data_IF_615737712241
#
_entry.id   IF_615737712241
#
_cell.length_a   1.000
_cell.length_b   1.000
_cell.length_c   1.000
_cell.angle_alpha   90.00
_cell.angle_beta   90.00
_cell.angle_gamma   90.00
#
_symmetry.space_group_name_H-M   'P 1'
#
loop_
_entity.id
_entity.type
_entity.pdbx_description
1 polymer ?
#
# COMPACT_ATOMS: atom_id res chain seq x y z
N UNK A 1 18.79 -1.16 -1.19
CA UNK A 1 17.32 -1.16 -0.52
C UNK A 1 16.98 -0.34 0.28
N UNK A 2 16.47 0.82 0.23
CA UNK A 2 15.87 2.10 1.04
C UNK A 2 15.03 1.37 2.04
N UNK A 3 15.36 1.30 3.46
CA UNK A 3 14.35 1.29 4.33
C UNK A 3 12.66 2.13 4.10
N UNK A 4 11.87 1.44 4.86
CA UNK A 4 10.35 1.74 4.69
C UNK A 4 10.63 3.10 5.82
N UNK A 5 11.43 3.20 6.94
CA UNK A 5 11.34 4.40 7.94
C UNK A 5 12.31 5.45 6.91
N UNK A 6 13.28 5.09 6.15
CA UNK A 6 13.98 6.03 5.63
C UNK A 6 13.27 6.86 4.44
N UNK A 7 12.51 5.96 3.94
CA UNK A 7 11.67 7.03 2.56
C UNK A 7 10.33 7.65 3.76
N UNK A 8 10.10 7.04 4.62
CA UNK A 8 8.95 7.86 5.31
C UNK A 8 9.24 9.27 5.92
N UNK A 9 10.82 9.40 6.57
CA UNK A 9 10.66 10.12 6.70
C UNK A 9 11.73 11.36 6.34
N UNK A 10 11.47 11.08 4.89
CA UNK A 10 12.45 11.80 3.42
C UNK A 10 10.78 12.46 2.59
N UNK A 11 9.84 11.64 2.80
CA UNK A 11 8.25 12.39 2.60
C UNK A 11 7.83 12.80 3.62
N UNK A 12 7.89 13.01 4.73
CA UNK A 12 7.99 14.05 5.75
C UNK A 12 8.14 14.98 5.77
N UNK A 13 9.52 15.68 5.19
CA UNK A 13 10.38 16.37 4.90
C UNK A 13 9.70 16.80 3.95
N UNK A 14 9.63 16.33 2.90
CA UNK A 14 9.17 16.77 1.46
C UNK A 14 7.59 17.48 1.52
N UNK A 15 6.57 17.23 2.06
CA UNK A 15 5.65 16.84 2.07
C UNK A 15 4.48 17.51 3.16
N UNK A 16 3.69 18.08 3.16
CA UNK A 16 2.78 18.64 4.72
C UNK A 16 1.86 17.04 5.03
N UNK A 17 1.46 16.84 5.83
CA UNK A 17 0.43 15.98 6.30
C UNK A 17 -0.57 15.15 5.59
N UNK A 18 -1.34 16.48 5.46
CA UNK A 18 -2.48 16.22 4.50
C UNK A 18 -2.12 15.96 2.67
N UNK A 19 -0.87 16.32 2.53
CA UNK A 19 -0.34 15.48 0.76
C UNK A 19 -0.40 13.77 1.25
N UNK A 20 0.62 13.53 2.84
CA UNK A 20 0.83 12.50 2.57
C UNK A 20 -0.60 11.28 3.01
N UNK A 21 -1.82 11.67 3.82
CA UNK A 21 -2.89 10.80 3.46
C UNK A 21 -3.53 10.53 2.01
N UNK A 22 -2.79 10.97 1.10
CA UNK A 22 -3.35 10.33 0.09
C UNK A 22 -1.99 9.33 -0.46
N UNK A 23 -1.03 8.50 0.12
CA UNK A 23 -0.06 8.21 0.18
C UNK A 23 -0.74 6.14 0.93
N UNK A 24 0.02 5.39 0.12
CA UNK A 24 -0.46 3.62 0.39
C UNK A 24 1.43 3.10 0.44
N UNK A 25 2.31 3.10 1.26
CA UNK A 25 2.57 1.79 1.22
C UNK A 25 1.74 0.73 0.98
N UNK A 26 2.24 -0.26 -0.12
CA UNK A 26 1.22 -1.33 -0.44
C UNK A 26 2.46 -2.40 -0.34
N UNK A 27 1.44 -3.88 0.27
CA UNK A 27 2.19 -4.88 0.14
C UNK A 27 1.26 -5.77 -0.28
N UNK A 28 1.91 -7.12 -0.95
CA UNK A 28 0.96 -8.07 -1.57
C UNK A 28 1.39 -8.83 -0.50
N UNK A 29 0.55 -9.41 -0.21
CA UNK A 29 -0.02 -10.68 0.60
C UNK A 29 -0.94 -11.89 -0.22
N UNK A 30 0.20 -12.99 -0.15
CA UNK A 30 0.00 -14.33 -1.01
C UNK A 30 -1.23 -15.18 0.02
N UNK A 31 -1.95 -15.77 -1.03
CA UNK A 31 -3.44 -16.16 -0.39
C UNK A 31 -3.80 -17.40 -1.62
N UNK A 32 -4.67 -18.80 -0.65
CA UNK A 32 -4.90 -19.29 -1.67
C UNK A 32 -6.14 -18.55 -2.88
N UNK A 33 -6.12 -19.23 -4.08
CA UNK A 33 -7.18 -19.07 -4.58
C UNK A 33 -8.44 -19.27 -4.33
N UNK A 34 -8.72 -20.03 -3.58
CA UNK A 34 -10.33 -20.34 -2.95
C UNK A 34 -10.48 -19.45 -1.42
N UNK A 35 -8.94 -18.96 -1.43
CA UNK A 35 -9.84 -18.19 0.03
C UNK A 35 -10.47 -16.96 -0.11
N UNK A 36 -11.85 -16.87 0.62
CA UNK A 36 -12.73 -15.72 0.63
C UNK A 36 -11.91 -14.14 0.37
N UNK A 37 -11.26 -13.75 0.47
CA UNK A 37 -10.82 -12.86 0.63
C UNK A 37 -9.53 -12.35 -0.51
N UNK A 38 -9.32 -13.66 -1.32
CA UNK A 38 -8.31 -13.28 -2.54
C UNK A 38 -9.43 -12.03 -3.31
N UNK A 39 -8.25 -11.36 -4.12
CA UNK A 39 -8.79 -10.89 -4.54
C UNK A 39 -9.95 -9.14 -4.14
N UNK A 40 -9.24 -9.26 -2.71
CA UNK A 40 -9.59 -7.81 -1.95
C UNK A 40 -8.28 -7.33 -1.69
N UNK A 41 -8.61 -5.95 -0.95
CA UNK A 41 -7.33 -5.30 -0.19
C UNK A 41 -8.20 -4.61 0.84
N UNK A 42 -7.07 -4.16 1.48
CA UNK A 42 -7.66 -3.56 3.09
C UNK A 42 -6.76 -2.52 3.07
N UNK A 43 -6.91 -1.51 3.55
CA UNK A 43 -6.49 -0.07 3.55
C UNK A 43 -6.85 0.16 5.62
N UNK A 44 -5.34 -0.04 6.00
CA UNK A 44 -5.06 0.18 7.25
C UNK A 44 -4.10 1.39 7.61
N UNK A 45 -4.76 2.30 8.61
CA UNK A 45 -4.04 3.66 8.96
C UNK A 45 -3.34 2.82 10.16
N UNK A 46 -2.00 3.82 10.27
CA UNK A 46 -1.00 3.21 11.40
C UNK A 46 -1.01 4.34 12.03
N UNK A 47 -1.22 4.11 12.90
CA UNK A 47 -1.04 4.95 14.28
C UNK A 47 0.19 5.99 14.48
N UNK A 48 -0.13 7.31 14.59
CA UNK A 48 1.05 8.09 14.52
C UNK A 48 2.13 8.70 13.02
N UNK A 49 1.33 7.93 11.89
CA UNK A 49 1.75 7.82 11.06
C UNK A 49 1.08 8.85 10.01
N UNK A 50 1.54 9.97 8.94
CA UNK A 50 0.17 10.97 8.08
C UNK A 50 0.17 9.49 6.41
N UNK A 51 0.94 8.28 6.63
CA UNK A 51 0.75 7.62 5.18
C UNK A 51 0.88 6.02 6.30
N UNK A 52 -0.36 5.70 5.34
CA UNK A 52 -1.30 4.40 5.69
C UNK A 52 -0.14 3.07 5.01
N UNK A 53 -1.36 2.11 5.16
CA UNK A 53 -0.42 0.86 4.54
C UNK A 53 -2.01 -0.08 3.69
N UNK A 54 -1.58 -0.89 2.74
CA UNK A 54 -2.61 -1.19 1.82
C UNK A 54 -2.15 -2.30 1.58
N UNK A 55 -2.66 -3.51 2.31
CA UNK A 55 -2.45 -5.03 1.82
C UNK A 55 -3.65 -5.19 0.29
N UNK A 56 -2.87 -5.95 -0.25
CA UNK A 56 -3.09 -7.00 -1.32
C UNK A 56 -3.56 -8.23 -1.42
N UNK A 57 -4.38 -9.07 -1.23
CA UNK A 57 -4.66 -9.94 -1.03
C UNK A 57 -4.82 -10.82 -2.26
N UNK A 58 -3.88 -11.70 -3.14
CA UNK A 58 -3.90 -12.08 -4.20
C UNK A 58 -3.06 -13.42 -3.87
N UNK A 59 -3.97 -14.13 -5.21
CA UNK A 59 -3.19 -15.94 -5.49
C UNK A 59 -2.16 -15.90 -6.12
N UNK A 60 -2.33 -14.60 -6.88
CA UNK A 60 -0.79 -14.56 -8.05
C UNK A 60 -0.18 -13.31 -8.50
N UNK A 61 1.13 -13.00 -8.80
CA UNK A 61 1.59 -11.84 -9.12
C UNK A 61 0.80 -11.15 -9.81
N UNK A 62 0.36 -11.48 -10.96
CA UNK A 62 -0.70 -10.99 -12.14
C UNK A 62 -1.43 -10.20 -11.56
N UNK A 63 -2.86 -10.72 -10.58
CA UNK A 63 -3.55 -10.96 -9.54
C UNK A 63 -3.60 -9.32 -8.64
N UNK A 64 -2.09 -9.68 -7.93
CA UNK A 64 -1.79 -8.28 -7.13
C UNK A 64 -1.52 -7.05 -8.16
N UNK A 65 -0.85 -7.46 -8.73
CA UNK A 65 -0.27 -6.20 -9.98
C UNK A 65 -2.07 -5.28 -10.57
N UNK A 66 -2.72 -6.55 -10.90
CA UNK A 66 -4.48 -5.83 -11.56
C UNK A 66 -4.68 -4.81 -10.74
N UNK A 67 -4.71 -5.49 -9.19
CA UNK A 67 -5.49 -4.60 -8.15
C UNK A 67 -4.65 -3.52 -8.01
N UNK A 68 -3.67 -3.78 -8.15
CA UNK A 68 -2.58 -1.98 -7.57
C UNK A 68 -2.58 -1.54 -8.38
N UNK A 69 -2.79 -1.70 -10.03
CA UNK A 69 -3.24 -0.90 -10.57
C UNK A 69 -4.60 0.10 -10.91
N UNK A 70 -5.45 -0.57 -10.27
CA UNK A 70 -6.77 -0.24 -9.76
C UNK A 70 -6.74 0.79 -8.93
N UNK A 71 -6.17 0.78 -8.25
CA UNK A 71 -6.23 1.54 -6.51
C UNK A 71 -4.65 2.93 -6.73
N UNK A 72 -4.47 2.60 -7.96
CA UNK A 72 -3.24 4.13 -8.15
C UNK A 72 -4.18 5.31 -8.57
N UNK A 73 -5.59 5.16 -9.25
CA UNK A 73 -6.50 6.35 -9.16
C UNK A 73 -7.01 6.62 -7.87
N UNK A 74 -6.73 5.93 -6.74
CA UNK A 74 -7.06 6.67 -5.17
C UNK A 74 -5.58 6.84 -4.60
N UNK A 75 -5.03 6.48 -4.50
CA UNK A 75 -3.81 6.52 -4.20
C UNK A 75 -2.51 6.57 -4.68
N UNK A 76 -1.20 7.30 -3.73
CA UNK A 76 0.09 7.49 -4.70
C UNK A 76 0.50 6.02 -3.88
N UNK A 77 0.70 5.05 -4.88
CA UNK A 77 1.34 4.09 -4.13
C UNK A 77 3.09 4.03 -3.86
N UNK A 78 3.43 3.31 -2.98
CA UNK A 78 4.86 3.58 -2.38
C UNK A 78 5.13 2.01 -2.21
N UNK A 79 6.06 1.25 -3.83
CA UNK A 79 6.38 -0.06 -3.23
C UNK A 79 7.41 0.14 -2.07
N UNK A 80 7.37 -0.73 -1.65
CA UNK A 80 8.43 -1.44 -0.28
C UNK A 80 9.60 -1.52 -1.33
#
# INVERSE_FOLDING_TARGET
MINRHDRLRRLEKAYAPHVLAGFRFITHIEVSPDDPICGTHVDIAIAGSPVGELLIYAATREGYVAQREALRSQFQLLEG
#
